data_IF_045398096397
#
_entry.id   IF_045398096397
#
_cell.length_a   1.000
_cell.length_b   1.000
_cell.length_c   1.000
_cell.angle_alpha   90.00
_cell.angle_beta   90.00
_cell.angle_gamma   90.00
#
_symmetry.space_group_name_H-M   'P 1'
#
loop_
_entity.id
_entity.type
_entity.pdbx_description
1 polymer ?
#
# COMPACT_ATOMS: atom_id res chain seq x y z
N UNK A 1 -40.44 10.32 17.36
CA UNK A 1 -40.87 9.71 16.09
C UNK A 1 -41.54 8.15 15.95
N UNK A 2 -42.78 8.58 15.81
CA UNK A 2 -43.71 7.54 16.02
C UNK A 2 -43.55 6.88 14.98
N UNK A 3 -42.71 4.79 15.16
CA UNK A 3 -42.70 4.23 13.77
C UNK A 3 -43.79 3.81 13.38
N UNK A 4 -44.12 3.87 12.09
CA UNK A 4 -45.48 3.62 11.46
C UNK A 4 -45.44 2.21 11.83
N UNK A 5 -47.23 1.82 11.56
CA UNK A 5 -47.28 0.76 11.91
C UNK A 5 -47.46 -1.07 10.84
N UNK A 6 -45.94 -1.33 10.90
CA UNK A 6 -45.54 -1.89 9.67
C UNK A 6 -45.90 -3.42 10.41
N UNK A 7 -46.45 -4.53 9.62
CA UNK A 7 -46.54 -5.81 9.98
C UNK A 7 -45.56 -6.38 10.85
N UNK A 8 -45.50 -7.24 12.15
CA UNK A 8 -44.19 -8.12 12.56
C UNK A 8 -43.65 -8.63 11.56
N UNK A 9 -43.86 -9.00 10.57
CA UNK A 9 -42.80 -9.20 9.46
C UNK A 9 -42.37 -8.50 9.00
N UNK A 10 -42.65 -7.90 8.63
CA UNK A 10 -41.77 -6.27 7.79
C UNK A 10 -40.89 -5.90 8.99
N UNK A 11 -40.77 -5.60 10.15
CA UNK A 11 -40.07 -5.01 11.29
C UNK A 11 -38.80 -6.66 11.31
N UNK A 12 -38.78 -7.46 11.20
CA UNK A 12 -38.17 -8.51 11.42
C UNK A 12 -37.44 -9.02 10.02
N UNK A 13 -37.48 -8.97 8.89
CA UNK A 13 -37.31 -8.78 7.05
C UNK A 13 -36.16 -7.06 7.69
N UNK A 14 -36.09 -6.29 7.90
CA UNK A 14 -35.73 -4.28 8.24
C UNK A 14 -34.93 -5.03 9.37
N UNK A 15 -35.37 -5.60 10.13
CA UNK A 15 -33.91 -5.82 11.41
C UNK A 15 -33.07 -6.72 10.98
N UNK A 16 -33.63 -7.68 10.24
CA UNK A 16 -32.68 -9.10 9.56
C UNK A 16 -31.33 -8.34 8.33
N UNK A 17 -32.01 -7.50 7.64
CA UNK A 17 -31.39 -6.67 6.41
C UNK A 17 -30.04 -5.85 7.27
N UNK A 18 -30.86 -4.83 8.11
CA UNK A 18 -29.88 -4.28 8.91
C UNK A 18 -28.74 -4.70 9.53
N UNK A 19 -28.89 -6.02 9.91
CA UNK A 19 -27.75 -6.85 11.06
C UNK A 19 -26.70 -6.88 9.82
N UNK A 20 -27.26 -7.63 8.89
CA UNK A 20 -26.44 -8.05 7.91
C UNK A 20 -25.65 -6.97 7.46
N UNK A 21 -26.20 -5.82 6.69
CA UNK A 21 -25.55 -4.37 6.26
C UNK A 21 -24.55 -4.25 7.34
N UNK A 22 -24.74 -4.07 8.49
CA UNK A 22 -23.89 -3.99 9.99
C UNK A 22 -22.63 -5.05 10.28
N UNK A 23 -23.05 -6.63 9.73
CA UNK A 23 -22.06 -7.24 9.83
C UNK A 23 -20.83 -7.26 8.68
N UNK A 24 -21.83 -6.73 7.26
CA UNK A 24 -20.90 -6.81 6.19
C UNK A 24 -19.98 -5.68 5.92
N UNK A 25 -20.11 -4.14 7.00
CA UNK A 25 -19.87 -3.18 7.57
C UNK A 25 -18.77 -3.44 8.02
N UNK A 26 -18.76 -4.41 9.09
CA UNK A 26 -17.59 -4.56 10.16
C UNK A 26 -16.69 -5.15 9.42
N UNK A 27 -17.16 -5.78 8.75
CA UNK A 27 -15.85 -6.78 8.23
C UNK A 27 -15.18 -6.18 7.41
N UNK A 28 -16.16 -5.27 6.09
CA UNK A 28 -15.16 -4.57 5.35
C UNK A 28 -13.91 -3.73 6.02
N UNK A 29 -14.56 -3.05 7.27
CA UNK A 29 -13.58 -1.84 7.54
C UNK A 29 -12.47 -2.56 8.68
N UNK A 30 -12.77 -3.65 8.99
CA UNK A 30 -11.63 -4.41 9.94
C UNK A 30 -11.15 -5.23 8.78
N UNK A 31 -11.21 -5.41 7.69
CA UNK A 31 -10.56 -6.23 6.51
C UNK A 31 -9.62 -5.22 5.84
N UNK A 32 -9.87 -3.61 5.59
CA UNK A 32 -8.97 -2.51 4.63
C UNK A 32 -8.29 -2.16 6.16
N UNK A 33 -8.65 -2.05 7.53
CA UNK A 33 -7.15 -1.57 8.46
C UNK A 33 -6.24 -2.76 8.57
N UNK A 34 -6.64 -4.20 8.56
CA UNK A 34 -5.59 -5.15 8.88
C UNK A 34 -4.80 -5.00 6.76
N UNK A 35 -5.62 -5.08 6.15
CA UNK A 35 -4.94 -4.85 4.86
C UNK A 35 -3.85 -4.15 4.85
N UNK A 36 -4.23 -2.98 4.74
CA UNK A 36 -3.31 -1.97 4.61
C UNK A 36 -2.07 -1.84 5.68
N UNK A 37 -2.60 -2.63 7.01
CA UNK A 37 -1.21 -2.83 7.68
C UNK A 37 0.05 -3.31 7.48
N UNK A 38 -0.63 -4.89 6.82
CA UNK A 38 -0.07 -5.71 6.41
C UNK A 38 0.47 -5.88 5.07
N UNK A 39 0.03 -5.23 4.43
CA UNK A 39 0.48 -4.71 3.09
C UNK A 39 1.80 -3.76 2.80
N UNK A 40 1.80 -2.54 4.00
CA UNK A 40 2.80 -1.42 4.08
C UNK A 40 3.99 -2.54 4.88
N UNK A 41 3.91 -2.93 6.08
CA UNK A 41 4.54 -4.13 6.36
C UNK A 41 5.39 -5.03 5.44
N UNK A 42 4.97 -5.79 4.79
CA UNK A 42 5.43 -6.73 3.80
C UNK A 42 6.00 -5.94 2.18
N UNK A 43 5.89 -4.45 1.64
CA UNK A 43 6.00 -3.62 1.00
C UNK A 43 7.84 -3.01 2.18
N UNK A 44 7.32 -2.51 2.88
CA UNK A 44 9.02 -2.34 3.60
C UNK A 44 9.95 -3.20 3.87
N UNK A 45 9.79 -4.44 4.52
CA UNK A 45 10.26 -5.41 4.15
C UNK A 45 11.34 -5.86 2.87
N UNK A 46 10.11 -5.84 1.93
CA UNK A 46 10.51 -6.21 0.84
C UNK A 46 11.38 -5.34 0.60
N UNK A 47 11.41 -4.10 0.44
CA UNK A 47 12.13 -3.19 0.06
C UNK A 47 13.68 -3.18 1.04
N UNK A 48 13.31 -3.38 2.21
CA UNK A 48 14.90 -3.58 2.89
C UNK A 48 15.93 -4.78 2.34
N UNK A 49 15.27 -5.88 2.40
CA UNK A 49 16.12 -6.74 1.61
C UNK A 49 16.66 -6.06 0.13
N UNK A 50 15.90 -5.62 -1.00
CA UNK A 50 16.04 -5.28 -1.60
C UNK A 50 17.53 -3.79 -1.58
N UNK A 51 17.32 -3.34 -0.50
CA UNK A 51 18.57 -1.77 -0.18
C UNK A 51 19.90 -3.20 0.32
N UNK A 52 19.28 -3.95 0.76
CA UNK A 52 20.64 -4.79 1.29
C UNK A 52 21.12 -5.93 0.19
N UNK A 53 20.42 -6.28 -0.83
CA UNK A 53 21.09 -6.67 -1.79
C UNK A 53 21.85 -5.72 -2.85
N UNK A 54 21.20 -4.67 -2.97
CA UNK A 54 21.78 -3.09 -3.83
C UNK A 54 23.28 -3.28 -3.17
N UNK A 55 23.36 -2.92 -1.50
CA UNK A 55 24.75 -2.81 -0.98
C UNK A 55 25.41 -3.94 -1.27
N UNK A 56 24.96 -5.13 -1.45
CA UNK A 56 25.88 -6.25 -1.83
C UNK A 56 26.41 -5.95 -3.20
N UNK A 57 25.24 -5.72 -3.82
CA UNK A 57 25.92 -5.81 -5.45
C UNK A 57 26.74 -4.54 -5.99
N UNK A 58 27.14 -3.66 -4.98
CA UNK A 58 27.52 -2.15 -4.68
C UNK A 58 29.05 -2.82 -4.88
N UNK A 59 29.16 -4.07 -3.21
CA UNK A 59 30.03 -3.96 -2.79
C UNK A 59 31.55 -5.40 -3.83
N UNK A 60 30.10 -5.62 -4.57
CA UNK A 60 30.54 -6.71 -5.59
C UNK A 60 31.28 -6.33 -6.62
N UNK A 61 31.02 -4.91 -7.26
CA UNK A 61 31.69 -4.08 -8.06
C UNK A 61 32.74 -3.67 -8.15
N UNK A 62 33.73 -3.68 -6.47
CA UNK A 62 34.53 -3.44 -5.69
C UNK A 62 34.20 -2.28 -4.95
N UNK A 63 35.88 -1.77 -4.25
CA UNK A 63 35.24 -0.38 -3.26
C UNK A 63 34.81 0.66 -3.29
N UNK A 64 34.43 0.98 -2.63
CA UNK A 64 33.30 2.35 -2.70
C UNK A 64 34.62 3.41 -2.37
N UNK A 65 35.08 4.50 -3.50
CA UNK A 65 35.69 5.62 -2.86
C UNK A 65 34.94 6.44 -3.64
N UNK A 66 35.56 7.65 -3.18
CA UNK A 66 35.09 9.16 -4.02
C UNK A 66 36.85 9.51 -4.68
N UNK A 67 36.62 9.31 -6.52
CA UNK A 67 38.26 9.98 -7.00
C UNK A 67 37.86 10.86 -8.09
N UNK A 68 38.71 12.11 -7.79
CA UNK A 68 39.13 13.00 -8.40
C UNK A 68 37.13 13.98 -8.19
N UNK A 69 36.38 13.69 -7.01
CA UNK A 69 35.34 14.26 -6.49
C UNK A 69 34.27 13.91 -7.20
N UNK A 70 34.45 12.19 -8.07
CA UNK A 70 33.26 11.44 -8.49
C UNK A 70 33.12 10.16 -7.50
N UNK A 71 32.21 10.05 -7.47
CA UNK A 71 31.64 8.48 -6.29
C UNK A 71 31.95 7.64 -7.48
N UNK A 72 32.96 6.18 -7.07
CA UNK A 72 33.30 5.27 -7.79
C UNK A 72 32.51 4.05 -6.95
N UNK A 73 32.34 2.74 -7.70
CA UNK A 73 32.07 1.76 -7.55
C UNK A 73 33.00 0.50 -8.03
N UNK A 74 33.92 0.60 -7.79
CA UNK A 74 35.28 -0.22 -7.94
C UNK A 74 35.84 0.90 -9.39
N UNK A 75 35.63 0.25 -10.81
CA UNK A 75 36.18 1.20 -11.74
C UNK A 75 35.12 1.76 -12.36
N UNK A 76 34.15 1.82 -11.88
CA UNK A 76 32.83 2.18 -12.18
C UNK A 76 32.32 3.93 -11.89
N UNK A 77 32.39 4.38 -12.59
CA UNK A 77 31.80 5.99 -11.99
C UNK A 77 30.26 5.83 -11.54
N UNK A 78 29.98 6.78 -10.78
CA UNK A 78 28.73 6.67 -10.41
C UNK A 78 27.87 8.26 -10.58
N UNK A 79 28.72 8.78 -10.53
CA UNK A 79 28.25 10.27 -11.00
C UNK A 79 27.38 10.94 -12.21
N UNK A 80 26.17 10.74 -12.36
CA UNK A 80 25.48 11.13 -13.63
C UNK A 80 25.32 10.12 -14.76
N UNK A 81 25.23 8.74 -14.19
CA UNK A 81 25.08 7.13 -14.83
C UNK A 81 24.44 6.84 -14.90
N UNK A 82 23.36 7.26 -15.31
CA UNK A 82 21.88 6.88 -15.65
C UNK A 82 21.62 5.55 -16.02
N UNK A 83 22.55 4.41 -17.32
CA UNK A 83 22.24 3.46 -17.64
C UNK A 83 22.97 2.45 -16.43
N UNK A 84 23.97 2.59 -15.57
CA UNK A 84 23.70 1.82 -14.51
C UNK A 84 22.69 1.70 -13.11
N UNK A 85 22.07 3.08 -12.80
CA UNK A 85 20.99 2.66 -12.27
C UNK A 85 19.51 2.17 -12.68
N UNK A 86 19.46 2.37 -14.32
CA UNK A 86 18.61 1.68 -14.67
C UNK A 86 18.48 0.11 -15.07
N UNK A 87 19.78 -0.52 -15.45
CA UNK A 87 20.08 -1.45 -15.17
C UNK A 87 19.88 -2.31 -13.71
N UNK A 88 20.19 -1.55 -12.91
CA UNK A 88 20.06 -1.89 -11.16
C UNK A 88 18.54 -2.07 -10.97
N UNK A 89 17.74 -0.95 -11.13
CA UNK A 89 16.40 -0.46 -11.70
C UNK A 89 15.43 -2.05 -12.10
N UNK A 90 15.93 -2.36 -13.16
CA UNK A 90 15.09 -3.69 -13.84
C UNK A 90 15.57 -5.12 -12.82
N UNK A 91 16.74 -5.37 -12.45
CA UNK A 91 17.21 -6.22 -11.68
C UNK A 91 16.61 -6.61 -10.49
N UNK A 92 15.83 -5.02 -9.56
CA UNK A 92 15.15 -5.19 -8.49
C UNK A 92 13.91 -4.93 -8.74
N UNK A 93 13.59 -4.93 -9.93
CA UNK A 93 12.14 -5.43 -10.32
C UNK A 93 11.29 -4.20 -10.24
N UNK A 94 11.80 -3.07 -11.13
CA UNK A 94 11.29 -1.85 -10.91
C UNK A 94 10.77 -0.93 -10.19
N UNK A 95 11.32 -0.95 -9.04
CA UNK A 95 11.46 0.14 -7.66
C UNK A 95 12.49 0.99 -8.58
N UNK A 96 11.90 2.55 -7.90
CA UNK A 96 13.12 3.60 -8.29
C UNK A 96 14.25 2.99 -7.36
N UNK A 97 15.72 3.88 -7.69
CA UNK A 97 16.66 3.57 -6.92
C UNK A 97 17.35 4.99 -7.25
N UNK A 98 18.44 4.88 -5.83
CA UNK A 98 19.27 6.34 -5.97
C UNK A 98 20.10 6.25 -4.97
N UNK A 99 21.53 7.20 -5.78
CA UNK A 99 22.88 6.93 -5.02
C UNK A 99 23.09 8.61 -4.75
N UNK A 100 23.83 8.25 -3.71
CA UNK A 100 23.74 9.87 -2.53
C UNK A 100 25.24 9.89 -2.70
N UNK A 101 26.32 10.40 -2.96
CA UNK A 101 27.94 11.23 -2.43
C UNK A 101 27.45 12.01 -1.17
N UNK A 102 28.01 11.61 -0.01
CA UNK A 102 27.56 12.07 1.06
C UNK A 102 25.69 12.28 1.39
N UNK A 103 25.67 13.37 1.52
CA UNK A 103 23.62 14.49 1.26
C UNK A 103 23.22 14.17 -0.62
N UNK A 104 24.16 14.68 -1.15
CA UNK A 104 23.97 14.85 -2.90
C UNK A 104 23.50 13.57 -3.52
N UNK A 105 22.61 13.70 -3.91
CA UNK A 105 21.81 12.99 -5.45
C UNK A 105 23.04 12.55 -6.42
N UNK A 106 23.72 11.98 -6.67
CA UNK A 106 24.88 12.06 -8.00
C UNK A 106 23.91 11.61 -9.13
N UNK A 107 23.30 10.30 -8.86
CA UNK A 107 22.23 9.45 -9.65
C UNK A 107 21.11 8.62 -9.24
N UNK A 108 19.62 8.89 -9.87
CA UNK A 108 18.64 8.39 -9.47
C UNK A 108 18.01 8.07 -11.03
N UNK A 109 17.21 7.05 -10.27
CA UNK A 109 15.78 6.61 -10.98
C UNK A 109 14.50 7.65 -10.76
N UNK A 110 14.41 8.50 -9.68
CA UNK A 110 13.12 9.02 -9.56
C UNK A 110 13.52 9.92 -10.22
N UNK A 111 12.25 10.61 -10.83
CA UNK A 111 11.66 11.06 -11.72
C UNK A 111 10.91 12.20 -10.87
N UNK A 112 10.87 13.75 -11.36
CA UNK A 112 10.19 14.89 -10.94
C UNK A 112 8.89 14.34 -12.20
N UNK A 113 8.02 15.72 -11.88
CA UNK A 113 6.36 15.54 -12.24
C UNK A 113 6.73 16.18 -13.95
N UNK A 114 7.67 16.90 -14.40
CA UNK A 114 8.32 16.84 -15.69
C UNK A 114 9.35 16.14 -16.68
N UNK A 115 9.37 14.71 -16.03
CA UNK A 115 9.91 14.19 -16.29
C UNK A 115 11.30 14.19 -16.24
N UNK A 116 11.80 15.24 -15.19
CA UNK A 116 13.49 15.11 -15.13
C UNK A 116 13.58 14.75 -13.79
N UNK A 117 15.08 13.92 -13.83
CA UNK A 117 15.48 13.14 -12.65
C UNK A 117 15.77 13.98 -11.21
N UNK A 118 15.35 13.23 -10.34
CA UNK A 118 15.95 14.36 -9.02
C UNK A 118 17.65 14.31 -9.01
N UNK A 119 18.38 14.33 -9.92
CA UNK A 119 19.51 14.02 -9.46
C UNK A 119 20.25 15.77 -9.54
N UNK A 120 21.05 15.74 -8.40
CA UNK A 120 21.98 17.33 -7.86
C UNK A 120 21.43 18.09 -6.83
N UNK A 121 19.87 16.98 -6.07
CA UNK A 121 19.08 17.48 -4.81
C UNK A 121 20.05 17.09 -3.95
N UNK A 122 19.72 17.28 -2.63
CA UNK A 122 20.00 16.63 -1.10
C UNK A 122 19.00 16.37 -0.71
N UNK A 123 19.63 15.13 0.40
CA UNK A 123 18.77 14.28 1.05
C UNK A 123 18.04 15.26 2.24
N UNK A 124 16.54 15.22 1.92
CA UNK A 124 15.55 15.89 3.42
C UNK A 124 16.85 15.89 4.81
N UNK A 125 16.90 17.05 5.30
CA UNK A 125 16.89 16.70 6.83
C UNK A 125 15.79 15.65 7.63
N UNK A 126 16.20 14.59 8.16
CA UNK A 126 15.04 13.50 9.04
C UNK A 126 15.39 12.56 9.45
N UNK A 127 14.71 11.18 9.83
CA UNK A 127 15.13 9.83 10.16
C UNK A 127 16.43 9.50 9.18
N UNK A 128 15.98 9.53 8.10
CA UNK A 128 16.60 8.77 7.27
C UNK A 128 18.12 9.59 6.85
N UNK A 129 18.28 10.94 6.95
CA UNK A 129 19.56 11.20 6.75
C UNK A 129 20.40 11.12 8.35
N UNK A 130 19.57 11.61 9.41
CA UNK A 130 20.22 10.92 10.90
C UNK A 130 20.55 10.06 10.94
N UNK A 131 20.05 8.95 10.43
CA UNK A 131 20.11 7.27 10.76
C UNK A 131 21.64 7.03 10.06
N UNK A 132 21.84 7.41 8.49
CA UNK A 132 22.60 7.38 7.85
C UNK A 132 24.30 7.74 7.51
N UNK A 133 23.74 9.65 7.91
CA UNK A 133 24.77 10.35 7.72
C UNK A 133 25.02 10.62 9.49
N UNK A 134 24.37 10.47 10.63
CA UNK A 134 24.88 10.66 11.91
C UNK A 134 25.35 9.35 12.63
N UNK A 135 24.49 8.12 12.07
CA UNK A 135 24.70 6.98 13.01
C UNK A 135 25.81 6.17 12.02
N UNK A 136 25.44 6.38 10.56
CA UNK A 136 25.77 4.97 9.64
C UNK A 136 25.10 4.08 9.94
N UNK A 137 23.47 3.95 10.06
CA UNK A 137 23.30 2.80 9.88
C UNK A 137 21.86 3.05 8.67
N UNK A 138 21.61 1.50 8.36
CA UNK A 138 20.57 1.26 7.78
C UNK A 138 19.41 1.86 7.50
N UNK A 139 18.45 2.24 7.27
CA UNK A 139 17.10 2.99 7.14
C UNK A 139 16.27 2.60 6.23
N UNK A 140 15.21 2.10 7.00
CA UNK A 140 13.74 1.69 6.19
C UNK A 140 12.60 2.43 6.71
N UNK A 141 11.92 2.78 5.96
CA UNK A 141 10.47 3.72 6.86
C UNK A 141 10.05 4.88 5.62
N UNK A 142 9.30 5.80 5.66
CA UNK A 142 8.75 6.88 4.97
C UNK A 142 9.73 7.80 5.18
N UNK A 143 9.64 8.42 3.90
CA UNK A 143 10.82 9.37 3.66
C UNK A 143 10.48 10.28 2.55
N UNK A 144 10.64 11.90 2.67
CA UNK A 144 10.05 12.72 1.87
C UNK A 144 10.79 13.44 0.80
N UNK A 145 10.49 13.09 -0.70
CA UNK A 145 11.52 12.80 -1.78
C UNK A 145 10.40 14.23 -2.79
N UNK A 146 11.13 15.46 -2.45
CA UNK A 146 10.75 16.51 -3.55
C UNK A 146 8.99 16.59 -2.99
N UNK A 147 8.78 16.70 -1.80
CA UNK A 147 7.54 16.76 -1.58
C UNK A 147 6.63 15.78 -1.38
N UNK A 148 7.03 14.60 -2.15
CA UNK A 148 6.01 12.97 -2.01
C UNK A 148 6.87 12.18 -1.50
N UNK A 149 6.00 11.61 -0.28
CA UNK A 149 6.15 10.86 0.39
C UNK A 149 6.65 9.47 0.25
N UNK A 150 7.83 8.87 0.30
CA UNK A 150 8.28 7.59 -0.46
C UNK A 150 8.35 6.65 0.62
N UNK A 151 7.78 5.05 -0.01
CA UNK A 151 8.19 4.06 1.12
C UNK A 151 10.09 3.84 0.44
N UNK A 152 10.92 4.05 1.58
CA UNK A 152 12.28 4.06 1.16
C UNK A 152 13.14 3.00 2.51
N UNK A 153 13.93 2.21 1.52
CA UNK A 153 15.21 1.63 2.00
C UNK A 153 16.69 1.72 1.27
N UNK A 154 17.42 2.28 2.95
CA UNK A 154 18.89 2.92 2.09
C UNK A 154 19.66 2.27 3.42
N UNK A 155 21.09 1.90 2.59
CA UNK A 155 22.43 1.51 2.91
C UNK A 155 23.44 2.30 3.04
N UNK A 156 24.19 2.97 3.77
CA UNK A 156 24.77 3.39 3.81
C UNK A 156 26.51 2.89 3.12
N UNK A 157 27.26 3.72 2.33
CA UNK A 157 28.04 3.33 1.50
C UNK A 157 29.88 4.12 2.26
N UNK A 158 30.21 2.93 2.53
CA UNK A 158 31.21 3.53 3.10
C UNK A 158 33.09 2.79 2.21
N UNK A 159 33.88 3.72 2.87
CA UNK A 159 35.00 3.75 1.91
C UNK A 159 36.00 2.65 2.96
N UNK A 160 36.91 2.65 2.30
CA UNK A 160 38.18 1.24 2.79
C UNK A 160 38.50 1.70 4.52
N UNK A 161 38.11 3.37 4.96
CA UNK A 161 38.73 3.29 6.11
C UNK A 161 37.25 3.34 7.22
N UNK A 162 36.35 2.39 6.66
CA UNK A 162 34.90 2.49 7.27
C UNK A 162 34.05 3.90 7.32
N UNK A 163 34.32 4.99 6.97
CA UNK A 163 33.38 6.28 7.02
C UNK A 163 32.72 6.05 6.47
N UNK A 164 31.65 6.84 6.02
CA UNK A 164 30.56 6.63 5.26
C UNK A 164 30.19 8.04 4.29
N UNK A 165 30.43 7.95 2.99
CA UNK A 165 31.11 8.59 2.20
C UNK A 165 29.57 8.98 1.10
N UNK A 166 28.66 8.23 1.45
CA UNK A 166 27.39 8.36 0.71
C UNK A 166 26.49 7.45 0.66
N UNK A 167 25.26 7.09 0.32
CA UNK A 167 23.78 5.81 0.77
C UNK A 167 23.89 5.12 -0.40
N UNK A 168 23.29 4.62 -0.66
CA UNK A 168 22.13 3.70 -1.67
C UNK A 168 20.93 3.56 -1.20
N UNK A 169 19.65 3.97 -2.17
CA UNK A 169 18.55 3.78 -1.67
C UNK A 169 17.66 2.67 -3.05
N UNK A 170 16.45 2.04 -2.23
CA UNK A 170 15.26 1.90 -2.83
C UNK A 170 14.12 1.96 -3.13
N UNK A 171 13.05 2.60 -3.02
CA UNK A 171 11.76 2.89 -2.76
C UNK A 171 10.63 2.84 -3.63
N UNK A 172 9.39 3.66 -3.75
CA UNK A 172 8.92 4.30 -4.81
C UNK A 172 7.80 5.02 -3.79
N UNK A 173 6.46 5.85 -4.42
CA UNK A 173 5.99 6.94 -3.91
C UNK A 173 5.06 5.83 -3.21
N UNK A 174 4.52 6.34 -2.20
CA UNK A 174 3.58 5.99 -1.17
C UNK A 174 2.30 5.50 -1.94
N UNK A 175 1.72 6.37 -2.96
CA UNK A 175 0.67 6.11 -3.67
C UNK A 175 0.37 4.57 -4.22
N UNK A 176 1.77 4.04 -5.11
CA UNK A 176 1.63 3.30 -6.07
C UNK A 176 1.24 2.08 -4.89
N UNK A 177 1.54 2.00 -3.76
CA UNK A 177 1.53 0.86 -2.62
C UNK A 177 -0.10 1.06 -2.42
N UNK A 178 -0.56 2.06 -1.84
CA UNK A 178 -1.64 2.45 -1.60
C UNK A 178 -3.11 2.20 -2.53
N UNK A 179 -2.43 2.61 -3.85
CA UNK A 179 -3.52 2.21 -4.80
C UNK A 179 -4.22 0.89 -4.46
N UNK A 180 -3.31 0.07 -4.54
CA UNK A 180 -3.36 -1.11 -4.83
C UNK A 180 -4.49 -1.86 -3.65
N UNK A 181 -4.44 -1.47 -2.85
CA UNK A 181 -5.20 -1.86 -2.16
C UNK A 181 -6.83 -1.30 -2.10
N UNK A 182 -6.70 0.38 -2.56
CA UNK A 182 -8.52 1.12 -2.96
C UNK A 182 -9.01 -0.08 -3.87
N UNK A 183 -8.07 -0.39 -4.58
CA UNK A 183 -8.43 -1.07 -6.13
C UNK A 183 -9.36 -2.19 -5.41
N UNK A 184 -8.30 -3.05 -4.50
CA UNK A 184 -9.12 -4.29 -3.64
C UNK A 184 -10.32 -3.58 -3.25
N UNK A 185 -10.44 -2.56 -2.15
CA UNK A 185 -11.47 -2.47 -1.29
C UNK A 185 -12.70 -2.46 -2.10
N UNK A 186 -12.34 -1.40 -3.04
CA UNK A 186 -13.78 -0.97 -3.90
C UNK A 186 -14.47 -2.27 -4.43
N UNK A 187 -13.56 -3.28 -5.26
CA UNK A 187 -13.71 -4.63 -5.63
C UNK A 187 -14.63 -5.06 -4.72
N UNK A 188 -14.33 -5.43 -3.84
CA UNK A 188 -15.02 -6.14 -2.14
C UNK A 188 -16.14 -5.42 -1.92
N UNK A 189 -16.46 -3.78 -2.10
CA UNK A 189 -17.67 -3.37 -1.39
C UNK A 189 -18.47 -3.27 -2.71
N UNK A 190 -17.81 -3.55 -4.19
CA UNK A 190 -18.89 -3.98 -5.34
C UNK A 190 -19.79 -5.10 -4.70
N UNK A 191 -18.67 -6.56 -5.05
CA UNK A 191 -19.32 -7.71 -4.56
C UNK A 191 -20.22 -7.40 -3.34
N UNK A 192 -20.39 -7.39 -2.23
CA UNK A 192 -20.75 -6.88 -0.98
C UNK A 192 -22.08 -6.22 -1.50
N UNK A 193 -22.26 -5.46 -1.86
CA UNK A 193 -23.56 -4.49 -2.89
C UNK A 193 -23.77 -5.65 -3.22
N UNK A 194 -24.07 -6.05 -3.97
CA UNK A 194 -24.45 -7.33 -5.03
C UNK A 194 -25.07 -8.25 -4.27
N UNK A 195 -24.00 -8.44 -3.41
CA UNK A 195 -24.59 -9.70 -2.54
C UNK A 195 -25.71 -9.27 -1.42
N UNK A 196 -26.01 -8.28 -0.89
CA UNK A 196 -27.07 -7.66 -0.30
C UNK A 196 -28.21 -7.76 -0.86
N UNK A 197 -28.23 -6.37 -2.21
CA UNK A 197 -29.52 -6.38 -3.30
C UNK A 197 -30.09 -7.69 -3.48
N UNK A 198 -29.06 -9.08 -3.77
CA UNK A 198 -29.29 -10.73 -4.15
C UNK A 198 -30.34 -10.73 -2.66
N UNK A 199 -30.15 -10.84 -1.85
CA UNK A 199 -30.37 -11.27 -0.51
C UNK A 199 -31.88 -10.52 -0.21
N UNK A 200 -31.98 -9.28 -0.36
CA UNK A 200 -32.84 -8.50 -0.16
C UNK A 200 -33.61 -9.12 -1.31
N UNK A 201 -33.88 -9.35 -2.74
CA UNK A 201 -34.85 -9.56 -3.47
C UNK A 201 -34.89 -11.19 -3.31
N UNK A 202 -34.27 -11.96 -3.12
CA UNK A 202 -34.38 -13.54 -2.19
C UNK A 202 -35.01 -13.45 -0.89
N UNK A 203 -35.21 -12.56 -0.08
CA UNK A 203 -36.73 -12.19 1.06
C UNK A 203 -37.77 -11.85 0.62
N UNK A 204 -37.90 -10.88 -0.71
CA UNK A 204 -38.91 -10.51 -1.30
C UNK A 204 -39.56 -11.50 -1.92
N UNK A 205 -38.69 -12.51 -2.28
CA UNK A 205 -39.54 -13.36 -3.17
C UNK A 205 -39.90 -14.49 -2.33
N UNK A 206 -39.35 -14.85 -1.46
CA UNK A 206 -39.97 -15.75 0.19
C UNK A 206 -41.04 -15.38 0.27
N UNK A 207 -41.26 -13.85 0.70
CA UNK A 207 -42.20 -13.19 1.30
C UNK A 207 -43.82 -13.11 0.50
N UNK A 208 -43.33 -12.83 -0.63
CA UNK A 208 -44.28 -13.21 -1.64
C UNK A 208 -44.99 -14.38 -2.48
N UNK A 209 -44.18 -15.53 -2.48
CA UNK A 209 -44.61 -16.80 -2.96
C UNK A 209 -44.83 -18.11 -1.36
N UNK A 210 -44.22 -17.64 -0.48
CA UNK A 210 -44.50 -18.63 1.03
C UNK A 210 -45.42 -18.37 2.15
N UNK A 211 -44.86 -16.78 2.24
CA UNK A 211 -46.14 -16.32 3.61
C UNK A 211 -46.98 -16.11 3.09
N UNK A 212 -47.39 -14.79 1.70
CA UNK A 212 -49.00 -14.20 1.46
C UNK A 212 -50.04 -15.83 1.15
N UNK A 213 -49.37 -17.11 1.00
CA UNK A 213 -50.47 -18.15 0.52
C UNK A 213 -51.06 -18.70 1.93
N UNK A 214 -50.30 -18.89 2.92
CA UNK A 214 -50.20 -19.50 4.20
C UNK A 214 -50.85 -18.61 4.76
N UNK A 215 -50.87 -17.30 4.81
CA UNK A 215 -51.74 -16.18 5.60
C UNK A 215 -53.12 -15.91 5.20
N UNK A 216 -53.39 -16.58 3.79
CA UNK A 216 -54.75 -16.42 3.18
C UNK A 216 -55.68 -18.10 4.04
N UNK A 217 -54.72 -18.91 3.82
CA UNK A 217 -55.38 -20.37 4.51
C UNK A 217 -55.97 -20.54 5.52
N UNK A 218 -54.78 -19.77 6.59
CA UNK A 218 -55.15 -19.52 7.65
C UNK A 218 -56.43 -19.06 8.33
N UNK A 219 -56.62 -17.44 7.40
CA UNK A 219 -58.18 -16.74 7.44
C UNK A 219 -58.93 -17.09 7.46
N UNK A 220 -59.12 -17.90 6.49
CA UNK A 220 -60.48 -18.60 5.45
C UNK A 220 -60.63 -20.37 6.96
N UNK A 221 -59.11 -20.86 7.06
CA UNK A 221 -59.66 -21.71 8.20
C UNK A 221 -60.61 -21.34 9.72
N UNK A 222 -60.37 -19.57 9.95
CA UNK A 222 -60.60 -18.70 11.22
C UNK A 222 -62.22 -18.49 10.87
N UNK A 223 -62.26 -18.01 9.74
CA UNK A 223 -63.83 -17.47 9.28
C UNK A 223 -64.80 -19.08 9.33
N UNK A 224 -64.83 -20.08 8.95
CA UNK A 224 -65.00 -20.94 8.78
C UNK A 224 -65.58 -21.67 10.36
N UNK A 225 -64.27 -21.39 11.37
CA UNK A 225 -64.24 -22.73 12.28
C UNK A 225 -65.71 -21.05 13.29
N UNK A 226 -65.81 -19.65 12.94
CA UNK A 226 -66.44 -18.97 14.02
C UNK A 226 -67.89 -18.52 13.13
N UNK A 227 -67.90 -19.20 12.27
CA UNK A 227 -69.81 -19.54 11.53
C UNK A 227 -70.27 -20.86 12.05
#
# INVERSE_FOLDING_TARGET
MRLPNWSIRMKICLMAIGLLVACLGAIGFTADHVLRERLTESAMETLKVKAELLGEIVRGKGETAIVDGKLMFGATVVDGNDALVDGLVRMLGGNTMTVYKGDLRVASAVRLADGTRTVGTRMTAGPAYAALFGRGEPYSGLNLVQGVTFFSAYQPLRDRAGAVIGAVGVGGPLSRFISVVDDLVWQCAIEASVAVVLCVAAILLFTRTITRPIARLTATMTAIASG
#
